data_IF_774931793835
#
_entry.id   IF_774931793835
#
_cell.length_a   1.000
_cell.length_b   1.000
_cell.length_c   1.000
_cell.angle_alpha   90.00
_cell.angle_beta   90.00
_cell.angle_gamma   90.00
#
_symmetry.space_group_name_H-M   'P 1'
#
loop_
_entity.id
_entity.type
_entity.pdbx_description
1 polymer ?
#
# COMPACT_ATOMS: atom_id res chain seq x y z
N UNK A 1 37.70 5.13 -22.61
CA UNK A 1 37.35 3.95 -22.47
C UNK A 1 36.44 3.35 -20.62
N UNK A 2 37.63 4.16 -19.59
CA UNK A 2 36.60 4.14 -18.63
C UNK A 2 35.87 4.73 -17.69
N UNK A 3 35.61 6.11 -18.47
CA UNK A 3 34.26 6.72 -18.17
C UNK A 3 33.47 6.32 -18.84
N UNK A 4 33.55 5.67 -20.15
CA UNK A 4 31.88 4.69 -20.71
C UNK A 4 31.48 4.11 -19.87
N UNK A 5 32.36 3.37 -19.28
CA UNK A 5 31.82 1.99 -18.45
C UNK A 5 31.56 2.37 -17.01
N UNK A 6 32.02 3.27 -16.67
CA UNK A 6 31.12 4.20 -15.45
C UNK A 6 29.88 4.35 -15.62
N UNK A 7 29.63 5.19 -16.86
CA UNK A 7 28.28 6.09 -17.02
C UNK A 7 26.69 4.53 -16.96
N UNK A 8 27.64 3.46 -17.94
CA UNK A 8 26.62 2.11 -17.56
C UNK A 8 26.18 1.47 -16.43
N UNK A 9 26.95 1.70 -15.47
CA UNK A 9 26.62 0.92 -14.05
C UNK A 9 25.40 1.90 -13.32
N UNK A 10 25.57 3.37 -13.51
CA UNK A 10 24.32 3.93 -13.04
C UNK A 10 23.23 3.89 -13.64
N UNK A 11 22.62 3.89 -14.81
CA UNK A 11 21.72 3.66 -15.42
C UNK A 11 20.75 2.03 -14.69
N UNK A 12 21.43 1.08 -14.17
CA UNK A 12 21.50 0.00 -14.33
C UNK A 12 20.31 -0.28 -12.71
N UNK A 13 20.59 0.90 -12.12
CA UNK A 13 19.72 0.97 -10.80
C UNK A 13 18.45 1.95 -10.69
N UNK A 14 18.02 2.35 -11.81
CA UNK A 14 16.59 2.79 -11.94
C UNK A 14 15.66 2.15 -12.32
N UNK A 15 16.00 0.54 -12.62
CA UNK A 15 14.88 -0.37 -12.63
C UNK A 15 14.20 -1.13 -11.94
N UNK A 16 13.74 -0.92 -10.63
CA UNK A 16 13.68 -1.48 -9.64
C UNK A 16 12.41 -1.17 -8.56
N UNK A 17 12.22 0.05 -8.87
CA UNK A 17 10.96 0.93 -8.20
C UNK A 17 9.31 0.69 -8.50
N UNK A 18 9.65 -0.11 -9.43
CA UNK A 18 7.83 -0.21 -9.93
C UNK A 18 6.89 -1.57 -8.44
N UNK A 19 7.12 -1.10 -7.69
CA UNK A 19 5.74 -1.38 -6.47
C UNK A 19 4.76 -1.30 -7.12
N UNK A 20 4.12 -1.83 -7.42
CA UNK A 20 2.41 -1.91 -7.64
C UNK A 20 2.03 -1.23 -6.83
N UNK A 21 1.10 -0.26 -6.48
CA UNK A 21 0.61 0.83 -6.21
C UNK A 21 -0.69 -0.34 -5.11
N UNK A 22 -0.88 -0.40 -4.21
CA UNK A 22 -2.23 -1.25 -3.52
C UNK A 22 -2.81 -0.19 -2.77
N UNK A 23 -4.06 -0.69 -2.89
CA UNK A 23 -5.41 0.44 -1.94
C UNK A 23 -6.35 -0.66 -1.69
N UNK A 24 -7.14 0.23 -0.39
CA UNK A 24 -8.11 -0.64 0.30
C UNK A 24 -9.37 -0.48 -0.66
N UNK A 25 -10.61 -1.01 -1.27
CA UNK A 25 -11.41 -0.58 -2.20
C UNK A 25 -12.66 -1.60 -1.65
N UNK A 26 -13.73 -0.99 -2.22
CA UNK A 26 -15.37 -1.13 -1.63
C UNK A 26 -16.21 -0.41 -2.74
N UNK A 27 -17.10 -1.62 -3.35
CA UNK A 27 -17.50 -1.19 -4.40
C UNK A 27 -19.04 0.04 -3.48
N UNK A 28 -19.05 0.92 -4.42
CA UNK A 28 -19.79 2.42 -4.13
C UNK A 28 -19.34 3.04 -3.07
N UNK A 29 -18.13 3.00 -2.74
CA UNK A 29 -17.26 3.79 -1.40
C UNK A 29 -16.39 4.71 -1.94
N UNK A 30 -16.40 6.06 -1.18
CA UNK A 30 -15.40 7.10 -1.88
C UNK A 30 -14.31 6.66 -0.85
N UNK A 31 -13.19 7.71 -1.64
CA UNK A 31 -11.95 7.49 -1.01
C UNK A 31 -11.64 7.99 0.35
N UNK A 32 -12.29 8.90 0.91
CA UNK A 32 -12.45 9.49 1.84
C UNK A 32 -12.95 8.39 2.97
N UNK A 33 -14.25 7.70 2.01
CA UNK A 33 -14.86 6.92 3.55
C UNK A 33 -14.38 5.86 3.45
N UNK A 34 -13.22 5.31 2.62
CA UNK A 34 -12.05 4.02 2.72
C UNK A 34 -11.26 4.67 3.46
N UNK A 35 -10.96 5.59 3.54
CA UNK A 35 -10.12 6.44 4.53
C UNK A 35 -10.13 6.16 6.24
N UNK A 36 -11.59 6.72 6.07
CA UNK A 36 -12.08 6.77 7.33
C UNK A 36 -12.09 5.46 8.02
N UNK A 37 -12.38 4.38 7.37
CA UNK A 37 -12.74 2.94 7.50
C UNK A 37 -11.61 2.26 8.20
N UNK A 38 -10.17 2.80 7.21
CA UNK A 38 -9.12 2.43 7.81
C UNK A 38 -8.18 2.96 8.94
N UNK A 39 -8.65 4.31 9.15
CA UNK A 39 -8.36 4.98 10.83
C UNK A 39 -8.91 4.22 11.65
N UNK A 40 -10.80 3.75 11.16
CA UNK A 40 -11.30 2.92 12.58
C UNK A 40 -10.63 1.70 12.51
N UNK A 41 -10.33 0.35 12.25
CA UNK A 41 -9.64 -0.82 11.76
C UNK A 41 -8.53 -0.35 12.96
N UNK A 42 -7.53 0.69 12.38
CA UNK A 42 -6.29 0.93 13.16
C UNK A 42 -6.56 1.72 14.50
N UNK A 43 -7.42 2.30 14.94
CA UNK A 43 -7.94 2.51 16.14
C UNK A 43 -8.50 1.07 16.97
N UNK A 44 -9.00 0.60 16.48
CA UNK A 44 -9.96 -0.68 17.40
C UNK A 44 -8.67 -1.46 17.37
N UNK A 45 -7.45 -1.67 16.24
CA UNK A 45 -6.75 -2.89 16.93
C UNK A 45 -5.45 -1.96 17.77
N UNK A 46 -5.40 -0.96 18.00
CA UNK A 46 -4.72 -0.04 19.08
C UNK A 46 -5.25 -0.31 20.56
N UNK A 47 -6.57 -0.19 20.13
CA UNK A 47 -7.36 -0.40 22.10
C UNK A 47 -7.44 -1.72 22.37
N UNK A 48 -7.41 -2.37 21.63
CA UNK A 48 -7.19 -3.57 21.66
C UNK A 48 -5.97 -4.40 22.11
N UNK A 49 -4.69 -3.42 22.47
CA UNK A 49 -3.23 -3.60 22.29
C UNK A 49 -2.65 -4.78 21.93
N UNK A 50 -3.19 -5.50 20.39
CA UNK A 50 -2.50 -6.23 19.74
C UNK A 50 -1.17 -5.55 19.63
N UNK A 51 0.17 -6.62 19.60
CA UNK A 51 1.19 -6.46 19.90
C UNK A 51 1.77 -5.79 17.70
N UNK A 52 2.59 -5.15 18.31
CA UNK A 52 2.96 -4.48 16.77
C UNK A 52 3.11 -5.67 15.78
N UNK A 53 3.95 -6.81 15.52
CA UNK A 53 3.97 -7.35 14.53
C UNK A 53 2.34 -8.19 14.05
N UNK A 54 1.20 -7.86 14.77
CA UNK A 54 0.20 -8.35 14.40
C UNK A 54 -0.61 -7.31 14.01
N UNK A 55 -0.55 -6.22 14.29
CA UNK A 55 -0.94 -4.98 14.08
C UNK A 55 -1.84 -4.52 12.41
N UNK A 56 -0.85 -4.87 11.59
CA UNK A 56 -0.99 -4.90 10.10
C UNK A 56 -2.20 -5.86 9.91
N UNK A 57 -1.57 -7.46 10.70
CA UNK A 57 -2.34 -8.48 9.93
C UNK A 57 -3.98 -8.43 10.46
N UNK A 58 -4.24 -7.44 11.91
CA UNK A 58 -5.59 -7.20 12.74
C UNK A 58 -6.21 -6.43 11.38
N UNK A 59 -5.95 -5.27 11.14
CA UNK A 59 -6.07 -4.03 10.86
C UNK A 59 -6.74 -4.48 9.22
N UNK A 60 -5.45 -5.47 8.72
CA UNK A 60 -6.69 -6.25 7.12
C UNK A 60 -7.82 -7.13 7.57
N UNK A 61 -7.42 -7.95 9.18
CA UNK A 61 -8.76 -8.76 9.14
C UNK A 61 -10.06 -7.84 9.44
N UNK A 62 -9.78 -6.27 9.99
CA UNK A 62 -11.00 -5.68 10.54
C UNK A 62 -11.52 -4.94 8.89
N UNK A 63 -10.71 -4.83 7.99
CA UNK A 63 -11.29 -4.09 6.34
C UNK A 63 -11.77 -4.98 5.75
N UNK A 64 -11.54 -6.65 5.87
CA UNK A 64 -11.85 -7.91 5.23
C UNK A 64 -13.41 -7.45 5.57
N UNK A 65 -13.43 -8.02 7.32
CA UNK A 65 -14.72 -7.31 7.87
C UNK A 65 -15.78 -6.78 7.18
N UNK A 66 -15.20 -5.35 7.51
CA UNK A 66 -15.95 -4.18 6.59
C UNK A 66 -16.45 -3.94 4.86
N UNK A 67 -15.85 -5.71 4.38
CA UNK A 67 -16.38 -5.55 3.09
C UNK A 67 -15.43 -5.18 2.22
N UNK A 68 -14.05 -4.50 2.46
CA UNK A 68 -12.92 -3.95 1.67
C UNK A 68 -12.07 -5.23 1.20
N UNK A 69 -11.39 -5.07 0.17
CA UNK A 69 -10.47 -5.93 -0.69
C UNK A 69 -9.19 -4.85 -0.53
N UNK A 70 -7.68 -5.30 -0.39
CA UNK A 70 -6.89 -4.83 -0.88
C UNK A 70 -6.27 -5.49 -2.31
N UNK A 71 -6.00 -4.58 -3.21
CA UNK A 71 -5.72 -4.46 -4.52
C UNK A 71 -4.88 -4.21 -5.08
N UNK A 72 -3.94 -4.55 -5.97
CA UNK A 72 -2.96 -3.99 -6.94
C UNK A 72 -3.86 -2.72 -7.58
N UNK A 73 -3.56 -1.58 -7.64
CA UNK A 73 -3.96 -0.55 -8.13
C UNK A 73 -2.91 -0.17 -9.34
N UNK A 74 -2.97 -0.64 -10.74
CA UNK A 74 -2.27 0.01 -11.95
C UNK A 74 -1.96 1.45 -11.63
N UNK A 75 -0.50 1.86 -11.37
CA UNK A 75 -0.40 3.53 -11.72
C UNK A 75 -1.04 4.00 -12.67
N UNK A 76 -2.36 5.00 -12.27
CA UNK A 76 -2.45 5.52 -13.84
C UNK A 76 -1.37 6.65 -14.18
N UNK A 77 -1.50 6.31 -16.09
CA UNK A 77 -0.52 6.88 -16.49
C UNK A 77 -0.81 8.53 -15.82
N UNK A 78 0.47 8.69 -15.13
CA UNK A 78 0.85 10.43 -15.52
C UNK A 78 0.98 10.80 -16.48
N UNK A 79 -0.38 11.87 -16.66
CA UNK A 79 -0.49 12.91 -17.91
C UNK A 79 0.50 13.55 -17.56
#
# INVERSE_FOLDING_TARGET
>A
MKRVLAVSLLLSLAACSSTPEAEWVKPGTSKDETYTQLSDCQYQVGLARVPEGERELMTAHCMRGKGYRYVAVNPAPVK
#
